data_IF_003492834817
#
_entry.id   IF_003492834817
#
_cell.length_a   1.000
_cell.length_b   1.000
_cell.length_c   1.000
_cell.angle_alpha   90.00
_cell.angle_beta   90.00
_cell.angle_gamma   90.00
#
_symmetry.space_group_name_H-M   'P 1'
#
loop_
_entity.id
_entity.type
_entity.pdbx_description
1 polymer ?
#
# COMPACT_ATOMS: atom_id res chain seq x y z
N UNK A 1 -19.90 -18.98 9.67
CA UNK A 1 -19.94 -18.69 8.63
C UNK A 1 -19.09 -19.48 7.67
N UNK A 2 -18.90 -18.86 6.04
CA UNK A 2 -17.87 -19.44 5.26
C UNK A 2 -16.77 -18.69 5.37
N UNK A 3 -15.97 -19.48 5.40
CA UNK A 3 -13.96 -19.13 5.30
C UNK A 3 -13.82 -18.19 4.26
N UNK A 4 -13.82 -18.52 2.88
CA UNK A 4 -13.62 -18.15 1.60
C UNK A 4 -14.57 -18.02 0.79
N UNK A 5 -14.71 -16.81 -0.01
CA UNK A 5 -15.65 -16.79 -0.88
C UNK A 5 -15.16 -17.07 -2.61
N UNK A 6 -16.05 -17.81 -3.35
CA UNK A 6 -14.96 -18.00 -4.87
C UNK A 6 -15.84 -16.75 -5.51
N UNK A 7 -15.77 -16.50 -6.67
CA UNK A 7 -16.35 -15.40 -8.08
C UNK A 7 -17.51 -15.78 -7.88
N UNK A 8 -18.06 -16.78 -7.82
CA UNK A 8 -19.42 -17.20 -8.24
C UNK A 8 -20.30 -16.82 -6.78
N UNK A 9 -19.78 -17.46 -6.16
CA UNK A 9 -20.51 -16.56 -4.54
C UNK A 9 -20.87 -15.25 -4.42
N UNK A 10 -19.65 -14.30 -4.84
CA UNK A 10 -19.81 -12.97 -5.43
C UNK A 10 -20.86 -12.82 -6.17
N UNK A 11 -20.81 -13.21 -7.08
CA UNK A 11 -21.67 -13.24 -8.43
C UNK A 11 -23.15 -13.51 -7.86
N UNK A 12 -23.62 -14.51 -7.44
CA UNK A 12 -24.79 -14.98 -6.31
C UNK A 12 -25.20 -14.25 -5.75
N UNK A 13 -24.32 -13.76 -4.72
CA UNK A 13 -25.13 -12.87 -3.18
C UNK A 13 -26.79 -11.83 -4.11
N UNK A 14 -26.89 -12.43 -3.18
CA UNK A 14 -28.83 -11.40 -2.93
C UNK A 14 -28.44 -10.32 -2.13
N UNK A 15 -28.49 -9.26 -2.90
CA UNK A 15 -29.08 -8.38 -1.70
C UNK A 15 -29.99 -8.40 -0.84
N UNK A 16 -30.03 -7.98 0.41
CA UNK A 16 -31.00 -7.69 1.74
C UNK A 16 -31.18 -6.29 1.77
N UNK A 17 -30.92 -5.54 1.34
CA UNK A 17 -30.41 -3.85 1.13
C UNK A 17 -30.47 -3.14 0.21
N UNK A 18 -31.18 -1.77 -0.31
CA UNK A 18 -31.17 -1.00 -1.27
C UNK A 18 -29.66 -0.35 -1.34
N UNK A 19 -28.91 -0.70 -0.64
CA UNK A 19 -27.35 -0.04 -0.02
C UNK A 19 -26.43 -0.78 0.03
N UNK A 20 -25.00 -0.83 -0.83
CA UNK A 20 -24.00 -1.59 -0.17
C UNK A 20 -23.51 -0.92 0.36
N UNK A 21 -22.45 -1.06 1.31
CA UNK A 21 -21.32 -0.42 1.50
C UNK A 21 -20.10 -0.91 1.30
N UNK A 22 -19.08 -0.81 0.77
CA UNK A 22 -18.08 -1.52 0.13
C UNK A 22 -16.99 -0.45 1.20
N UNK A 23 -16.10 -1.39 1.99
CA UNK A 23 -15.12 -1.08 2.95
C UNK A 23 -13.83 -1.49 2.59
N UNK A 24 -12.77 -0.41 2.77
CA UNK A 24 -11.59 -0.72 2.54
C UNK A 24 -11.06 -0.81 3.93
N UNK A 25 -10.44 -2.50 4.40
CA UNK A 25 -10.06 -2.19 5.82
C UNK A 25 -8.74 -1.33 6.25
N UNK A 26 -7.96 -1.14 5.25
CA UNK A 26 -6.64 -0.51 5.51
C UNK A 26 -6.67 1.18 5.99
N UNK A 27 -6.91 1.34 7.11
CA UNK A 27 -7.23 2.88 7.36
C UNK A 27 -8.74 3.16 7.63
N UNK A 28 -9.43 2.29 7.20
CA UNK A 28 -11.20 2.68 7.46
C UNK A 28 -11.68 1.53 8.98
N UNK A 29 -10.95 0.37 9.05
CA UNK A 29 -11.37 -0.61 9.82
C UNK A 29 -9.56 -0.82 11.04
N UNK A 30 -8.80 -0.94 9.75
CA UNK A 30 -7.25 -1.30 11.11
C UNK A 30 -6.64 0.29 11.15
N UNK A 31 -6.00 0.82 12.12
CA UNK A 31 -5.05 1.65 11.71
C UNK A 31 -3.59 1.45 10.96
N UNK A 32 -3.93 0.59 10.15
CA UNK A 32 -2.89 0.08 9.24
C UNK A 32 -1.97 0.76 8.57
N UNK A 33 -2.78 2.31 8.17
CA UNK A 33 -1.75 2.86 6.76
C UNK A 33 -0.89 3.90 7.66
N UNK A 34 -0.94 4.11 9.01
CA UNK A 34 0.04 5.24 9.52
C UNK A 34 1.04 3.88 10.30
N UNK A 35 0.72 2.78 10.25
CA UNK A 35 2.14 1.67 10.66
C UNK A 35 2.61 1.54 9.13
N UNK A 36 2.10 0.91 8.04
CA UNK A 36 2.52 0.69 6.78
C UNK A 36 3.63 1.95 6.24
N UNK A 37 3.10 2.93 6.67
CA UNK A 37 3.92 4.28 6.20
C UNK A 37 5.08 4.67 6.64
N UNK A 38 4.84 4.12 8.07
CA UNK A 38 6.68 4.23 8.99
C UNK A 38 7.67 3.19 8.05
N UNK A 39 6.97 1.84 8.08
CA UNK A 39 7.70 0.83 7.34
C UNK A 39 8.81 1.69 5.55
N UNK A 40 7.22 2.19 5.01
CA UNK A 40 8.23 2.59 3.59
C UNK A 40 8.91 3.76 3.75
N UNK A 41 8.73 4.38 4.86
CA UNK A 41 9.62 5.92 4.55
C UNK A 41 10.70 5.51 5.58
N UNK A 42 10.83 4.91 6.34
CA UNK A 42 12.33 3.96 6.71
C UNK A 42 13.02 3.50 5.82
N UNK A 43 12.31 2.51 5.16
CA UNK A 43 12.92 1.71 3.87
C UNK A 43 13.49 3.00 3.19
N UNK A 44 12.81 4.21 2.72
CA UNK A 44 13.39 4.68 1.50
C UNK A 44 14.81 5.22 2.36
N UNK A 45 14.41 5.67 3.49
CA UNK A 45 16.36 6.39 4.36
C UNK A 45 17.10 5.39 3.99
N UNK A 46 16.72 4.17 4.41
CA UNK A 46 17.81 3.18 4.67
C UNK A 46 18.33 2.57 2.99
N UNK A 47 17.59 2.27 2.00
CA UNK A 47 18.09 1.59 0.37
C UNK A 47 18.59 2.59 -0.05
N UNK A 48 18.24 3.86 0.09
CA UNK A 48 18.85 5.18 -1.01
C UNK A 48 20.22 6.19 -0.11
N UNK A 49 20.84 5.83 1.42
CA UNK A 49 21.39 6.03 1.97
C UNK A 49 21.44 7.76 2.05
N UNK A 50 20.03 8.04 2.54
CA UNK A 50 19.46 9.07 3.18
C UNK A 50 19.31 9.85 4.78
N UNK A 51 20.21 8.96 5.54
CA UNK A 51 20.29 9.29 6.50
C UNK A 51 20.32 10.60 7.62
N UNK A 52 21.36 11.43 6.43
CA UNK A 52 21.94 12.40 7.09
C UNK A 52 20.20 13.77 6.74
N UNK A 53 19.13 13.52 6.14
CA UNK A 53 18.50 14.26 5.78
C UNK A 53 16.74 13.25 6.13
N UNK A 54 17.23 12.77 7.29
CA UNK A 54 16.10 11.30 7.38
C UNK A 54 14.70 12.04 8.10
N UNK A 55 14.41 12.89 8.29
CA UNK A 55 13.64 13.81 9.43
C UNK A 55 13.15 14.18 8.02
N UNK A 56 13.86 15.09 7.44
CA UNK A 56 12.99 15.89 5.63
C UNK A 56 12.66 14.49 5.10
N UNK A 57 12.81 13.34 4.58
CA UNK A 57 12.73 12.56 3.87
C UNK A 57 11.31 11.89 4.71
N UNK A 58 11.52 11.37 5.86
CA UNK A 58 10.19 11.06 6.68
C UNK A 58 8.95 11.74 6.67
N UNK A 59 9.04 13.22 6.24
CA UNK A 59 7.64 14.35 6.32
C UNK A 59 7.48 14.23 4.73
N UNK A 60 8.39 14.12 4.01
CA UNK A 60 8.16 14.45 2.33
C UNK A 60 7.47 12.68 2.00
N UNK A 61 7.46 11.32 2.54
CA UNK A 61 7.33 10.41 2.22
C UNK A 61 5.77 9.77 3.01
N UNK A 62 5.75 10.49 4.67
CA UNK A 62 4.58 10.44 5.06
C UNK A 62 3.41 11.37 4.38
N UNK A 63 4.05 12.95 3.99
CA UNK A 63 3.05 13.91 3.11
C UNK A 63 2.15 12.91 1.57
N UNK A 64 3.44 12.77 0.76
CA UNK A 64 2.92 12.22 -0.07
C UNK A 64 2.11 10.72 0.34
N UNK A 65 2.91 10.03 1.16
CA UNK A 65 1.84 8.64 1.75
C UNK A 65 0.42 8.75 1.77
N UNK A 66 0.20 9.91 3.30
CA UNK A 66 -0.70 10.04 4.18
C UNK A 66 -1.69 11.24 3.86
N UNK A 67 -1.01 12.33 3.38
CA UNK A 67 -1.69 13.19 3.72
C UNK A 67 -1.89 13.93 2.23
N UNK A 68 -1.86 13.60 1.06
CA UNK A 68 -2.05 14.27 -0.63
C UNK A 68 -2.59 13.69 -1.37
N UNK A 69 -2.92 13.94 -2.33
CA UNK A 69 -3.84 13.38 -3.19
C UNK A 69 -3.23 12.49 -3.90
N UNK A 70 -2.13 11.56 -3.51
CA UNK A 70 -1.64 10.52 -4.19
C UNK A 70 -1.47 9.15 -3.03
N UNK A 71 -2.33 9.56 -1.64
CA UNK A 71 -2.37 8.47 -0.82
C UNK A 71 -2.88 7.81 -1.78
N UNK A 72 -3.21 6.05 -1.41
CA UNK A 72 -3.56 4.78 -2.26
C UNK A 72 -3.07 4.37 -3.51
N UNK A 73 -2.33 4.98 -4.05
CA UNK A 73 -1.53 4.96 -5.03
C UNK A 73 -0.82 3.52 -5.09
N UNK A 74 -0.79 2.62 -6.19
CA UNK A 74 0.05 1.56 -6.41
C UNK A 74 1.42 1.81 -6.00
N UNK A 75 2.30 1.04 -4.85
CA UNK A 75 3.57 1.06 -4.05
C UNK A 75 4.98 1.86 -5.22
N UNK A 76 4.64 1.40 -6.85
CA UNK A 76 5.78 1.83 -7.40
C UNK A 76 4.95 3.38 -8.46
N UNK A 77 3.67 3.68 -8.26
CA UNK A 77 3.68 4.68 -8.36
C UNK A 77 3.96 5.92 -6.85
N UNK A 78 3.72 5.65 -6.08
CA UNK A 78 4.00 6.30 -5.08
C UNK A 78 5.40 6.25 -4.26
N UNK A 79 6.29 5.15 -4.57
CA UNK A 79 7.37 5.45 -4.67
C UNK A 79 8.56 6.47 -5.64
N UNK A 80 7.80 6.73 -7.19
CA UNK A 80 8.12 7.45 -7.77
C UNK A 80 7.80 9.17 -7.48
N UNK A 81 6.39 8.94 -6.82
CA UNK A 81 6.07 10.34 -5.68
C UNK A 81 6.91 10.84 -4.89
N UNK A 82 7.44 9.45 -4.43
CA UNK A 82 8.61 9.99 -3.15
C UNK A 82 9.95 10.80 -3.80
N UNK A 83 10.39 9.73 -4.73
CA UNK A 83 11.63 10.32 -5.61
C UNK A 83 11.57 11.58 -6.60
N UNK A 84 10.00 11.96 -6.71
CA UNK A 84 10.09 13.54 -7.09
C UNK A 84 10.25 14.22 -6.49
N UNK A 85 9.59 13.97 -5.61
CA UNK A 85 9.63 15.18 -4.29
C UNK A 85 10.80 15.12 -3.35
N UNK A 86 11.24 13.93 -3.68
CA UNK A 86 12.85 14.42 -2.63
C UNK A 86 13.53 14.85 -4.10
N UNK A 87 13.72 14.65 -5.32
CA UNK A 87 14.00 15.96 -6.57
C UNK A 87 13.86 17.24 -6.19
N UNK A 88 12.68 17.54 -6.13
CA UNK A 88 12.36 18.68 -5.82
C UNK A 88 12.95 19.66 -4.60
N UNK A 89 12.79 18.89 -3.31
CA UNK A 89 12.92 19.69 -1.95
C UNK A 89 14.01 19.70 -1.75
N UNK A 90 15.05 18.17 -1.82
CA UNK A 90 15.94 17.56 -1.14
C UNK A 90 17.07 17.41 -2.78
N UNK A 91 17.58 18.45 -3.46
CA UNK A 91 18.12 18.39 -4.89
C UNK A 91 18.99 17.50 -4.96
N UNK A 92 19.98 17.52 -4.14
CA UNK A 92 21.72 17.25 -4.13
C UNK A 92 21.14 15.40 -3.24
N UNK A 93 20.21 14.86 -2.91
CA UNK A 93 20.61 14.06 -2.48
C UNK A 93 19.04 12.96 -3.79
N UNK A 94 18.15 13.89 -4.27
CA UNK A 94 17.25 13.16 -4.96
C UNK A 94 17.29 12.95 -6.31
N UNK A 95 18.50 13.77 -6.48
CA UNK A 95 19.21 13.54 -8.45
C UNK A 95 20.32 12.12 -8.25
N UNK A 96 20.24 11.09 -7.39
CA UNK A 96 20.57 9.87 -7.41
C UNK A 96 19.83 9.30 -7.40
N UNK A 97 18.76 9.33 -7.27
CA UNK A 97 17.60 8.60 -7.44
C UNK A 97 17.24 8.07 -8.44
N UNK A 98 16.65 6.84 -8.90
CA UNK A 98 16.42 6.37 -10.58
C UNK A 98 14.92 6.74 -10.80
N UNK A 99 14.52 8.15 -10.22
CA UNK A 99 13.46 8.92 -10.76
C UNK A 99 12.64 8.70 -12.35
N UNK A 100 13.95 8.78 -12.97
CA UNK A 100 13.19 9.03 -14.78
C UNK A 100 13.13 7.35 -15.44
N UNK A 101 13.94 6.41 -15.11
CA UNK A 101 14.08 5.10 -15.06
C UNK A 101 12.57 4.82 -14.56
N UNK A 102 12.58 4.53 -13.50
CA UNK A 102 11.03 4.70 -12.44
C UNK A 102 10.31 5.08 -13.36
N UNK A 103 9.80 6.01 -13.44
CA UNK A 103 8.84 6.88 -14.29
C UNK A 103 8.87 6.33 -15.78
N UNK A 104 9.64 5.67 -16.40
CA UNK A 104 9.35 5.02 -17.90
C UNK A 104 8.52 3.75 -17.07
N UNK A 105 9.26 3.10 -16.42
CA UNK A 105 8.49 1.85 -15.83
C UNK A 105 7.00 1.96 -15.67
N UNK A 106 6.43 3.02 -14.59
CA UNK A 106 5.37 3.45 -14.45
C UNK A 106 4.72 3.79 -15.45
N UNK A 107 4.70 4.75 -16.72
CA UNK A 107 4.43 4.93 -17.83
C UNK A 107 4.32 4.03 -19.25
N UNK A 108 4.75 2.75 -18.62
CA UNK A 108 5.07 1.41 -19.58
C UNK A 108 3.40 1.09 -20.14
N UNK A 109 2.91 1.06 -19.50
CA UNK A 109 1.23 0.54 -19.78
C UNK A 109 1.12 -1.23 -18.82
N UNK A 110 1.95 -1.27 -19.13
CA UNK A 110 2.29 -3.13 -17.72
C UNK A 110 1.80 -2.62 -16.76
N UNK A 111 1.18 -3.82 -16.21
CA UNK A 111 0.72 -3.94 -14.76
C UNK A 111 1.79 -3.85 -13.55
N UNK A 112 1.78 -2.73 -13.10
CA UNK A 112 2.56 -2.09 -11.73
C UNK A 112 2.73 -2.97 -10.21
N UNK A 113 3.98 -4.31 -11.13
CA UNK A 113 3.81 -5.56 -9.75
C UNK A 113 5.55 -5.81 -10.37
N UNK A 114 5.70 -6.37 -9.15
CA UNK A 114 7.40 -7.38 -8.90
C UNK A 114 7.98 -7.62 -10.01
N UNK A 115 6.90 -8.70 -10.51
CA UNK A 115 7.22 -9.62 -11.48
C UNK A 115 7.10 -8.91 -12.59
N UNK A 116 6.79 -7.91 -13.46
CA UNK A 116 6.81 -7.04 -14.41
C UNK A 116 7.84 -6.19 -13.72
N UNK A 117 8.18 -5.57 -12.59
CA UNK A 117 8.94 -4.90 -13.02
C UNK A 117 10.69 -5.49 -13.23
N UNK A 118 10.44 -6.56 -12.55
CA UNK A 118 11.74 -8.03 -12.82
C UNK A 118 11.58 -8.24 -14.47
N UNK A 119 11.10 -8.46 -15.30
CA UNK A 119 10.88 -8.48 -16.53
C UNK A 119 11.30 -7.47 -17.48
N UNK A 120 11.07 -6.47 -16.55
CA UNK A 120 11.58 -4.55 -17.62
C UNK A 120 12.59 -4.55 -17.05
N UNK A 121 13.34 -4.89 -16.14
CA UNK A 121 14.48 -4.58 -15.84
C UNK A 121 15.39 -6.22 -16.73
N UNK A 122 14.88 -6.76 -17.27
CA UNK A 122 15.59 -8.31 -17.96
C UNK A 122 15.81 -7.49 -19.27
N UNK A 123 14.56 -7.11 -19.79
CA UNK A 123 14.32 -6.59 -21.41
C UNK A 123 15.11 -5.36 -21.56
N UNK A 124 15.65 -3.97 -20.78
CA UNK A 124 16.24 -3.12 -21.07
C UNK A 124 17.38 -3.05 -20.33
N UNK A 125 17.83 -3.84 -19.76
CA UNK A 125 19.12 -3.37 -18.54
C UNK A 125 19.25 -2.18 -17.38
N UNK A 126 18.10 -1.93 -17.40
CA UNK A 126 17.98 -0.76 -16.39
C UNK A 126 18.62 -0.89 -14.65
N UNK A 127 19.83 -1.52 -14.83
CA UNK A 127 20.17 -2.06 -13.54
C UNK A 127 19.66 -1.41 -12.10
N UNK A 128 19.79 0.26 -12.12
CA UNK A 128 19.43 1.04 -11.40
C UNK A 128 17.83 0.58 -10.83
N UNK A 129 17.35 -0.11 -11.53
CA UNK A 129 16.06 -0.10 -10.41
C UNK A 129 15.80 -1.34 -10.11
N UNK A 130 16.82 -2.13 -9.73
CA UNK A 130 17.14 -3.47 -8.99
C UNK A 130 16.69 -3.10 -7.44
N UNK A 131 17.85 -1.77 -7.05
CA UNK A 131 17.18 -0.92 -5.75
C UNK A 131 16.17 -0.84 -5.39
N UNK A 132 14.90 -0.35 -6.58
CA UNK A 132 13.24 -0.43 -6.15
C UNK A 132 13.09 -1.56 -6.15
N UNK A 133 13.27 -2.71 -6.76
CA UNK A 133 12.92 -4.27 -6.58
C UNK A 133 13.20 -4.75 -5.63
N UNK A 134 14.29 -4.75 -5.38
CA UNK A 134 15.15 -5.25 -3.88
C UNK A 134 14.15 -4.41 -2.36
N UNK A 135 13.97 -2.54 -2.63
CA UNK A 135 13.10 -2.47 -1.72
C UNK A 135 11.60 -2.48 -1.53
N UNK A 136 11.11 -2.77 -3.21
CA UNK A 136 9.90 -3.54 -3.15
C UNK A 136 9.58 -5.02 -2.48
N UNK A 137 10.42 -5.40 -2.32
CA UNK A 137 10.25 -7.21 -1.74
C UNK A 137 10.68 -7.23 -0.52
N UNK A 138 11.81 -5.99 0.21
CA UNK A 138 11.99 -5.81 1.29
C UNK A 138 10.85 -5.27 2.42
N UNK A 139 9.93 -4.21 1.59
CA UNK A 139 8.76 -3.41 2.38
C UNK A 139 7.87 -4.46 2.69
N UNK A 140 7.73 -5.77 1.55
CA UNK A 140 6.69 -6.81 2.06
C UNK A 140 6.94 -7.34 2.82
N UNK A 141 8.11 -7.66 3.05
CA UNK A 141 8.95 -8.87 4.26
C UNK A 141 8.54 -8.12 5.48
N UNK A 142 9.07 -6.89 5.87
CA UNK A 142 8.19 -5.98 6.94
C UNK A 142 7.36 -6.13 7.43
N UNK A 143 6.31 -5.80 6.36
CA UNK A 143 5.53 -5.56 6.59
C UNK A 143 3.87 -6.85 7.14
N UNK A 144 5.37 -8.06 6.30
CA UNK A 144 4.11 -9.56 7.12
C UNK A 144 4.94 -9.42 8.12
N UNK A 145 5.83 -8.61 8.44
CA UNK A 145 6.56 -9.37 10.46
C UNK A 145 5.41 -8.05 11.09
N UNK A 146 4.99 -7.45 10.29
CA UNK A 146 4.55 -6.16 11.64
C UNK A 146 3.60 -7.30 12.76
N UNK A 147 3.59 -6.87 13.64
CA UNK A 147 2.40 -7.48 14.78
C UNK A 147 0.68 -6.66 14.39
N UNK A 148 -0.06 -7.41 14.79
CA UNK A 148 -1.06 -7.54 14.49
C UNK A 148 -1.94 -5.84 14.74
N UNK A 149 -2.30 -5.34 13.97
CA UNK A 149 -3.36 -3.86 14.11
C UNK A 149 -4.23 -4.00 14.74
N UNK A 150 -4.11 -2.91 15.13
CA UNK A 150 -5.35 -2.71 16.40
C UNK A 150 -6.72 -2.60 15.42
N UNK A 151 -7.47 -2.54 15.62
CA UNK A 151 -9.01 -2.11 14.82
C UNK A 151 -9.15 -0.58 15.57
N UNK A 152 -9.62 0.02 14.89
CA UNK A 152 -9.91 1.48 14.99
C UNK A 152 -11.19 1.67 16.36
N UNK A 153 -10.98 2.20 17.48
CA UNK A 153 -12.30 2.51 18.50
C UNK A 153 -13.21 2.42 18.07
N UNK A 154 -14.55 1.85 18.18
CA UNK A 154 -15.91 2.05 17.70
C UNK A 154 -16.09 1.56 16.30
N UNK A 155 -15.76 0.86 15.71
CA UNK A 155 -15.66 0.28 14.14
C UNK A 155 -16.68 -0.69 14.53
N UNK A 156 -16.75 -1.59 15.51
CA UNK A 156 -17.47 -2.79 15.18
C UNK A 156 -18.98 -2.56 15.74
N UNK A 157 -18.95 -1.54 16.84
CA UNK A 157 -20.23 -1.25 16.88
C UNK A 157 -20.73 -0.13 15.76
N UNK A 158 -19.84 0.27 15.13
CA UNK A 158 -20.72 1.17 13.78
C UNK A 158 -20.99 0.57 12.82
N UNK A 159 -20.00 -0.77 12.33
CA UNK A 159 -20.21 -1.96 11.52
C UNK A 159 -21.32 -2.38 11.94
N UNK A 160 -21.92 -2.96 13.03
CA UNK A 160 -22.98 -3.41 14.07
C UNK A 160 -24.69 -2.73 13.10
N UNK A 161 -24.19 -1.02 13.43
CA UNK A 161 -25.43 -0.11 13.12
C UNK A 161 -25.86 -0.20 11.47
N UNK A 162 -24.25 -0.36 11.19
CA UNK A 162 -24.43 -0.31 8.90
C UNK A 162 -25.07 -1.06 8.76
N UNK A 163 -24.72 -2.83 9.35
CA UNK A 163 -25.41 -4.12 8.96
C UNK A 163 -26.91 -4.35 8.75
N UNK A 164 -27.78 -3.15 9.89
CA UNK A 164 -29.23 -3.01 9.82
C UNK A 164 -29.80 -1.94 8.49
N UNK A 165 -28.61 -1.43 8.08
CA UNK A 165 -28.97 -0.25 6.55
C UNK A 165 -28.90 -0.89 5.50
N UNK A 166 -27.67 -1.43 5.34
CA UNK A 166 -26.85 -1.97 4.37
C UNK A 166 -26.71 -3.11 4.16
N UNK A 167 -25.69 -3.60 3.00
CA UNK A 167 -24.91 -5.39 2.84
C UNK A 167 -23.21 -4.27 3.08
N UNK A 168 -23.19 -5.19 3.89
CA UNK A 168 -21.67 -4.54 3.96
C UNK A 168 -20.59 -5.58 3.18
N UNK A 169 -19.26 -4.98 2.26
CA UNK A 169 -18.07 -6.06 2.07
C UNK A 169 -17.14 -5.54 2.12
N UNK A 170 -16.28 -6.19 2.69
CA UNK A 170 -14.49 -5.64 2.45
C UNK A 170 -14.11 -5.66 1.21
N UNK A 171 -13.73 -4.69 0.85
CA UNK A 171 -12.54 -4.70 -0.04
C UNK A 171 -11.29 -4.69 -0.19
N UNK A 172 -9.95 -5.62 0.33
CA UNK A 172 -8.96 -5.53 0.05
C UNK A 172 -7.86 -5.44 -1.11
N UNK A 173 -6.70 -4.93 -1.38
CA UNK A 173 -5.65 -5.68 -2.01
C UNK A 173 -4.49 -6.75 -1.22
N UNK A 174 -5.00 -6.73 -0.01
CA UNK A 174 -4.62 -7.97 1.00
C UNK A 174 -5.47 -9.90 0.33
N UNK A 175 -4.20 -10.60 0.23
CA UNK A 175 -5.05 -11.85 0.17
C UNK A 175 -6.09 -12.18 1.26
N UNK A 176 -7.33 -13.00 0.67
CA UNK A 176 -8.51 -13.27 1.88
C UNK A 176 -7.87 -13.60 3.17
N UNK A 177 -6.86 -14.88 2.80
CA UNK A 177 -6.60 -15.53 4.15
C UNK A 177 -5.86 -14.47 4.94
N UNK A 178 -4.75 -13.80 4.67
CA UNK A 178 -4.40 -12.55 5.68
C UNK A 178 -5.38 -11.71 6.12
N UNK A 179 -6.63 -11.18 5.51
CA UNK A 179 -8.27 -10.63 5.09
C UNK A 179 -8.59 -11.19 6.78
N UNK A 180 -8.89 -12.70 6.64
CA UNK A 180 -9.73 -13.48 7.21
C UNK A 180 -9.17 -13.65 8.59
N UNK A 181 -8.26 -13.64 8.75
CA UNK A 181 -6.88 -13.77 10.03
C UNK A 181 -6.98 -12.56 11.17
N UNK A 182 -6.61 -11.49 9.94
CA UNK A 182 -6.83 -10.06 10.51
C UNK A 182 -8.16 -9.54 11.28
N UNK A 183 -9.10 -9.96 10.56
CA UNK A 183 -10.76 -9.52 11.09
C UNK A 183 -10.96 -10.73 12.48
N UNK A 184 -11.11 -11.45 12.26
CA UNK A 184 -10.78 -12.81 13.54
C UNK A 184 -10.15 -12.09 14.79
N UNK A 185 -8.72 -11.82 14.33
CA UNK A 185 -7.51 -11.36 15.86
C UNK A 185 -8.64 -10.06 16.50
N UNK A 186 -8.85 -9.32 15.74
CA UNK A 186 -9.40 -7.80 16.26
C UNK A 186 -10.81 -8.02 17.01
N UNK A 187 -11.85 -9.16 16.57
CA UNK A 187 -13.13 -9.31 17.38
C UNK A 187 -14.02 -9.73 16.58
#
# INVERSE_FOLDING_TARGET
>A
MKDFWSKEDLVSLQAKHDVLLAIDSDGCVFDSMTVKQRVFRDGVVEFWGLEAAADEVHRICEWVGLFSPWRGLNRFQLILKFFQSLEQYLPTLGSKLPTAELEAFVKSGLTLSMPELERWIERTGEEKLLSVLEWSREMSRRISELPPIPAFDGIFQSLEKLHVAADLIVVSQTTEDALVREWNHAG
#
